data_IF_480566673639
#
_entry.id   IF_480566673639
#
_cell.length_a   1.000
_cell.length_b   1.000
_cell.length_c   1.000
_cell.angle_alpha   90.00
_cell.angle_beta   90.00
_cell.angle_gamma   90.00
#
_symmetry.space_group_name_H-M   'P 1'
#
loop_
_entity.id
_entity.type
_entity.pdbx_description
1 polymer ?
#
# COMPACT_ATOMS: atom_id res chain seq x y z
N UNK A 1 -7.27 13.27 32.45
CA UNK A 1 -6.49 12.87 31.33
C UNK A 1 -7.06 13.43 29.71
N UNK A 2 -6.51 13.97 29.44
CA UNK A 2 -6.93 14.23 27.95
C UNK A 2 -6.93 12.98 26.74
N UNK A 3 -8.49 12.36 26.59
CA UNK A 3 -8.51 11.62 25.92
C UNK A 3 -8.31 12.75 24.37
N UNK A 4 -7.15 12.39 23.52
CA UNK A 4 -6.85 12.52 21.99
C UNK A 4 -7.98 11.50 21.56
N UNK A 5 -9.21 13.12 21.18
CA UNK A 5 -10.06 12.61 20.16
C UNK A 5 -9.68 12.04 18.34
N UNK A 6 -10.09 10.91 18.36
CA UNK A 6 -9.41 10.89 16.60
C UNK A 6 -9.74 11.65 15.90
N UNK A 7 -8.79 12.72 15.27
CA UNK A 7 -9.09 13.48 14.35
C UNK A 7 -10.14 13.41 13.22
N UNK A 8 -10.95 14.14 12.52
CA UNK A 8 -12.00 13.72 11.72
C UNK A 8 -11.30 12.96 10.31
N UNK A 9 -11.61 11.98 9.83
CA UNK A 9 -11.24 11.42 8.79
C UNK A 9 -11.90 11.78 7.15
N UNK A 10 -10.44 12.54 6.59
CA UNK A 10 -11.14 12.68 5.21
C UNK A 10 -11.33 11.96 4.45
N UNK A 11 -12.05 12.64 3.15
CA UNK A 11 -12.63 11.58 1.87
C UNK A 11 -11.85 10.81 1.53
N UNK A 12 -10.68 11.45 1.54
CA UNK A 12 -9.32 10.25 1.03
C UNK A 12 -9.04 9.08 2.01
N UNK A 13 -9.92 8.84 2.85
CA UNK A 13 -9.54 7.88 4.07
C UNK A 13 -9.56 6.47 3.44
N UNK A 14 -9.09 5.31 4.58
CA UNK A 14 -8.87 3.99 4.14
C UNK A 14 -10.37 4.04 4.54
N UNK A 15 -10.88 4.49 5.66
CA UNK A 15 -11.93 4.31 6.34
C UNK A 15 -13.62 4.59 5.18
N UNK A 16 -12.83 5.56 4.28
CA UNK A 16 -13.85 6.16 3.74
C UNK A 16 -14.35 5.31 2.28
N UNK A 17 -13.56 4.51 1.86
CA UNK A 17 -13.16 2.96 1.22
C UNK A 17 -13.88 2.12 1.53
N UNK A 18 -13.58 1.69 3.08
CA UNK A 18 -14.07 0.59 4.21
C UNK A 18 -15.88 0.55 4.03
N UNK A 19 -15.97 1.79 4.56
CA UNK A 19 -17.37 2.45 4.79
C UNK A 19 -18.02 1.87 3.13
N UNK A 20 -17.79 2.59 1.95
CA UNK A 20 -18.28 2.18 0.60
C UNK A 20 -18.41 0.67 0.02
N UNK A 21 -17.34 -0.02 1.03
CA UNK A 21 -17.48 -2.02 0.63
C UNK A 21 -18.72 -2.27 1.28
N UNK A 22 -18.77 -2.25 2.09
CA UNK A 22 -19.78 -2.03 3.83
C UNK A 22 -21.18 -1.85 3.37
N UNK A 23 -21.17 -0.71 2.73
CA UNK A 23 -22.51 -0.13 2.03
C UNK A 23 -23.15 -1.19 1.20
N UNK A 24 -22.28 -1.84 0.28
CA UNK A 24 -22.11 -2.18 -1.01
C UNK A 24 -22.23 -3.71 -0.92
N UNK A 25 -22.01 -4.32 -2.25
CA UNK A 25 -21.66 -6.00 -2.45
C UNK A 25 -21.18 -6.64 -1.17
N UNK A 26 -19.97 -5.89 -0.06
CA UNK A 26 -19.45 -6.79 0.57
C UNK A 26 -20.25 -6.85 1.83
N UNK A 27 -20.93 -6.34 1.61
CA UNK A 27 -21.74 -6.20 3.66
C UNK A 27 -21.53 -7.11 4.18
N UNK A 28 -21.11 -6.93 5.42
CA UNK A 28 -21.03 -8.16 6.37
C UNK A 28 -19.57 -9.02 6.05
N UNK A 29 -18.39 -9.09 4.79
CA UNK A 29 -17.55 -9.55 4.78
C UNK A 29 -16.24 -9.27 5.32
N UNK A 30 -14.96 -10.08 6.20
CA UNK A 30 -13.77 -9.04 6.41
C UNK A 30 -13.50 -8.49 5.19
N UNK A 31 -13.40 -7.44 5.25
CA UNK A 31 -12.37 -6.48 4.41
C UNK A 31 -11.32 -5.33 4.90
N UNK A 32 -10.15 -5.57 4.18
CA UNK A 32 -9.23 -4.71 4.61
C UNK A 32 -8.69 -3.33 3.55
N UNK A 33 -8.99 -2.39 4.01
CA UNK A 33 -8.63 -1.39 3.00
C UNK A 33 -7.41 -0.59 3.24
N UNK A 34 -6.65 -0.23 2.30
CA UNK A 34 -5.19 0.73 2.36
C UNK A 34 -4.90 1.68 1.86
N UNK A 35 -4.57 2.52 1.99
CA UNK A 35 -3.80 3.37 1.41
C UNK A 35 -2.51 4.19 1.41
N UNK A 36 -2.04 4.46 0.56
CA UNK A 36 -0.35 4.99 0.54
C UNK A 36 -0.44 6.47 0.55
N UNK A 37 -0.38 7.17 1.75
CA UNK A 37 -0.62 9.07 1.65
C UNK A 37 0.95 9.28 1.28
N UNK A 38 1.02 10.59 1.06
CA UNK A 38 2.47 11.73 1.17
C UNK A 38 3.53 10.88 2.51
N UNK A 39 3.09 11.07 3.74
CA UNK A 39 3.32 11.23 4.48
C UNK A 39 2.73 9.90 5.66
N UNK A 40 1.77 9.25 5.30
CA UNK A 40 1.43 8.26 5.92
C UNK A 40 0.95 7.47 5.92
N UNK A 41 0.23 6.35 5.97
CA UNK A 41 -0.21 5.19 5.14
C UNK A 41 -1.43 4.71 6.49
N UNK A 42 -2.95 4.49 5.75
CA UNK A 42 -4.02 4.26 6.47
C UNK A 42 -4.70 2.74 6.37
N UNK A 43 -4.90 2.12 7.16
CA UNK A 43 -5.42 1.23 6.89
C UNK A 43 -6.82 1.27 7.75
N UNK A 44 -7.98 0.36 7.36
CA UNK A 44 -9.26 0.09 7.81
C UNK A 44 -9.57 -1.09 7.61
N UNK A 45 -10.05 -1.96 8.57
CA UNK A 45 -10.62 -3.54 8.74
C UNK A 45 -11.86 -3.77 9.80
N UNK A 46 -12.57 -4.50 8.90
CA UNK A 46 -13.83 -5.20 9.69
C UNK A 46 -14.61 -6.17 8.92
N UNK A 47 -15.56 -6.52 9.46
CA UNK A 47 -16.48 -7.02 8.52
C UNK A 47 -17.92 -6.60 9.14
N UNK A 48 -18.14 -5.27 9.08
CA UNK A 48 -19.33 -4.54 9.58
C UNK A 48 -19.70 -3.07 8.56
N UNK A 49 -20.43 -2.80 9.24
CA UNK A 49 -20.55 -1.34 8.68
C UNK A 49 -19.61 0.15 9.07
N UNK A 50 -19.01 -0.90 10.40
CA UNK A 50 -18.16 0.57 10.82
C UNK A 50 -16.56 -0.54 11.15
N UNK A 51 -15.17 -0.14 10.54
CA UNK A 51 -14.36 -0.29 10.47
C UNK A 51 -13.81 -0.75 12.28
N UNK A 52 -13.77 -1.73 12.52
CA UNK A 52 -13.13 -2.37 14.18
C UNK A 52 -11.34 -1.85 14.39
N UNK A 53 -11.12 -1.85 13.09
CA UNK A 53 -9.25 -1.16 13.41
C UNK A 53 -9.73 -0.10 12.53
N UNK A 54 -8.97 1.03 12.81
CA UNK A 54 -8.37 1.73 12.02
C UNK A 54 -6.92 2.20 12.65
N UNK A 55 -6.42 2.81 11.67
CA UNK A 55 -4.67 2.77 11.74
C UNK A 55 -3.96 3.97 10.49
N UNK A 56 -3.47 4.72 11.65
CA UNK A 56 -2.30 5.62 10.78
C UNK A 56 -0.77 4.82 11.33
N UNK A 57 -0.30 4.85 10.15
CA UNK A 57 1.42 4.24 10.16
C UNK A 57 2.13 5.43 9.48
N UNK A 58 3.27 5.65 10.57
CA UNK A 58 4.12 6.80 10.30
C UNK A 58 4.92 6.64 8.68
N UNK A 59 4.50 5.99 8.22
CA UNK A 59 5.10 5.47 6.69
C UNK A 59 4.42 6.61 4.92
N UNK A 60 4.68 6.79 4.68
CA UNK A 60 4.26 7.32 3.66
C UNK A 60 5.00 7.55 1.99
N UNK A 61 4.65 8.01 1.23
CA UNK A 61 5.40 7.62 -0.22
C UNK A 61 6.71 8.22 -0.43
N UNK A 62 6.45 9.63 -0.11
CA UNK A 62 7.28 10.76 -0.39
C UNK A 62 7.79 10.75 1.19
N UNK A 63 6.98 10.94 2.36
CA UNK A 63 8.31 10.68 3.64
C UNK A 63 9.84 9.27 4.04
N UNK A 64 8.94 8.29 3.49
CA UNK A 64 9.52 7.06 3.51
C UNK A 64 10.69 7.78 2.17
N UNK A 65 10.52 8.33 1.19
CA UNK A 65 11.31 8.03 -0.03
C UNK A 65 12.54 9.47 0.13
N UNK A 66 12.00 10.71 1.26
CA UNK A 66 12.93 11.59 1.87
C UNK A 66 13.46 11.70 2.76
N UNK A 67 13.22 10.44 3.60
CA UNK A 67 13.84 9.55 4.88
C UNK A 67 15.19 8.71 4.49
N UNK A 68 14.73 8.18 3.77
CA UNK A 68 15.87 6.97 3.16
C UNK A 68 16.57 6.82 2.07
N UNK A 69 16.58 7.42 1.16
CA UNK A 69 16.45 7.41 -0.53
C UNK A 69 17.37 9.23 -0.51
N UNK A 70 18.50 8.84 -0.70
CA UNK A 70 19.74 10.16 -1.13
C UNK A 70 19.95 10.00 -2.44
N UNK A 71 19.91 8.92 -3.55
CA UNK A 71 20.06 8.65 -4.76
C UNK A 71 18.99 8.31 -5.35
N UNK A 72 19.17 8.60 -6.83
CA UNK A 72 18.43 7.59 -7.86
C UNK A 72 18.79 7.02 -8.77
N UNK A 73 18.72 5.72 -8.61
CA UNK A 73 18.21 4.93 -8.36
C UNK A 73 18.57 5.18 -6.63
N UNK A 74 17.48 4.49 -5.49
CA UNK A 74 18.18 4.13 -4.42
C UNK A 74 19.57 2.99 -4.11
N UNK A 75 20.33 3.25 -3.79
CA UNK A 75 21.35 2.00 -3.34
C UNK A 75 20.88 1.08 -2.41
N UNK A 76 21.32 0.13 -2.66
CA UNK A 76 21.10 -1.12 -1.66
C UNK A 76 20.73 -1.28 -0.59
N UNK A 77 21.99 -0.60 0.03
CA UNK A 77 21.57 -0.05 1.24
C UNK A 77 20.52 0.43 1.96
N UNK A 78 20.47 1.74 1.32
CA UNK A 78 19.59 2.09 1.35
C UNK A 78 17.65 1.56 1.06
N UNK A 79 17.63 1.32 0.22
CA UNK A 79 16.79 -0.21 0.51
C UNK A 79 16.29 -0.85 1.44
N UNK A 80 17.30 -1.69 2.21
CA UNK A 80 17.53 -2.63 3.23
C UNK A 80 17.06 -1.38 4.20
N UNK A 81 17.24 -0.38 4.76
CA UNK A 81 17.04 0.59 5.25
C UNK A 81 15.69 0.79 5.23
N UNK A 82 15.18 1.65 4.07
CA UNK A 82 13.61 1.67 4.00
C UNK A 82 12.45 0.60 4.56
N UNK A 83 12.99 -0.90 4.15
CA UNK A 83 12.71 -2.17 4.13
C UNK A 83 12.45 -2.25 5.71
N UNK A 84 13.20 -2.34 6.52
CA UNK A 84 13.53 -2.15 8.12
C UNK A 84 12.89 -1.55 8.62
N UNK A 85 12.54 -0.09 8.27
CA UNK A 85 11.63 0.70 8.83
C UNK A 85 10.18 0.87 8.44
N UNK A 86 9.67 0.16 7.30
CA UNK A 86 8.30 -0.04 7.07
C UNK A 86 7.83 -1.34 8.02
N UNK A 87 9.22 -2.73 7.86
CA UNK A 87 8.62 -3.78 8.55
C UNK A 87 8.09 -3.25 9.88
N UNK A 88 8.93 -2.65 10.83
CA UNK A 88 8.69 -2.05 11.80
C UNK A 88 7.57 -0.86 12.28
N UNK A 89 7.03 -0.91 11.13
CA UNK A 89 5.61 0.18 11.18
C UNK A 89 4.22 -0.93 10.95
N UNK A 90 4.57 -2.14 10.20
CA UNK A 90 3.52 -2.83 9.64
C UNK A 90 3.47 -4.27 10.86
N UNK A 91 4.64 -4.39 11.04
CA UNK A 91 4.37 -6.12 12.13
C UNK A 91 3.74 -6.05 12.95
N UNK A 92 3.55 -4.97 13.76
CA UNK A 92 2.34 -4.92 15.08
C UNK A 92 1.01 -4.95 14.40
N UNK A 93 0.15 -4.55 13.02
CA UNK A 93 -0.74 -4.32 12.95
C UNK A 93 -1.32 -6.29 12.20
N UNK A 94 -0.22 -6.89 12.48
CA UNK A 94 -1.12 -8.34 11.91
C UNK A 94 -1.80 -8.53 12.68
N UNK A 95 -1.47 -8.33 13.79
CA UNK A 95 -2.06 -9.11 15.53
C UNK A 95 -3.70 -8.57 15.61
N UNK A 96 -4.23 -7.25 14.54
CA UNK A 96 -5.24 -6.60 14.82
C UNK A 96 -5.97 -6.79 13.82
N UNK A 97 -5.36 -7.69 12.99
CA UNK A 97 -6.49 -7.80 11.87
C UNK A 97 -7.12 -9.14 11.43
N UNK A 98 -9.02 -9.01 10.96
CA UNK A 98 -9.45 -10.06 10.70
C UNK A 98 -9.18 -11.12 10.38
N UNK A 99 -8.85 -12.68 10.29
CA UNK A 99 -8.70 -13.26 9.44
C UNK A 99 -9.57 -13.67 8.36
N UNK A 100 -9.00 -14.09 7.00
CA UNK A 100 -9.55 -13.91 5.90
C UNK A 100 -10.00 -13.19 5.23
N UNK A 101 -9.74 -11.88 6.00
CA UNK A 101 -9.80 -10.46 5.22
C UNK A 101 -9.33 -9.55 3.56
N UNK A 102 -9.79 -9.54 2.68
CA UNK A 102 -9.51 -9.12 1.62
C UNK A 102 -9.06 -7.94 1.63
N UNK A 103 -7.74 -7.59 0.49
CA UNK A 103 -6.95 -6.24 0.51
C UNK A 103 -7.91 -5.56 -0.27
N UNK A 104 -8.54 -4.13 -0.30
CA UNK A 104 -8.86 -3.14 -1.50
C UNK A 104 -7.89 -2.07 -1.23
N UNK A 105 -7.72 -1.12 -2.14
CA UNK A 105 -7.20 0.13 -2.04
C UNK A 105 -8.03 0.87 -3.15
N UNK A 106 -8.02 2.24 -3.26
CA UNK A 106 -8.41 3.28 -4.54
C UNK A 106 -6.85 4.12 -4.58
N UNK A 107 -5.88 3.47 -4.18
CA UNK A 107 -4.82 4.95 -4.17
C UNK A 107 -3.91 5.06 -5.22
N UNK A 108 -3.73 5.93 -6.09
CA UNK A 108 -3.33 6.10 -6.96
C UNK A 108 -1.54 5.73 -7.45
N UNK A 109 -1.00 6.01 -6.17
CA UNK A 109 0.26 5.51 -6.17
C UNK A 109 0.02 3.95 -6.39
N UNK A 110 -0.78 3.12 -5.58
CA UNK A 110 -0.97 1.72 -5.80
C UNK A 110 -1.06 1.39 -7.18
N UNK A 111 -2.03 2.27 -7.89
CA UNK A 111 -2.38 1.98 -9.15
C UNK A 111 -1.30 2.22 -10.00
N UNK A 112 -0.57 3.15 -10.36
CA UNK A 112 0.78 2.86 -10.85
C UNK A 112 1.81 1.78 -10.53
N UNK A 113 1.84 1.47 -9.04
CA UNK A 113 2.49 0.12 -9.37
C UNK A 113 1.75 -0.97 -9.87
N UNK A 114 0.29 -0.96 -10.18
CA UNK A 114 -0.19 -2.41 -10.88
C UNK A 114 -0.16 -2.29 -12.02
N UNK A 115 0.14 -0.71 -12.71
CA UNK A 115 0.38 -0.75 -14.48
C UNK A 115 1.73 -1.12 -14.15
N UNK A 116 2.50 -0.65 -13.71
CA UNK A 116 4.05 -0.72 -13.55
C UNK A 116 4.38 -2.19 -13.38
N UNK A 117 3.85 -3.49 -13.03
CA UNK A 117 3.75 -4.52 -12.93
C UNK A 117 3.55 -5.26 -14.58
N UNK A 118 2.49 -4.51 -15.08
CA UNK A 118 2.43 -5.11 -16.44
C UNK A 118 0.58 -5.42 -16.64
N UNK A 119 -0.38 -4.83 -15.47
CA UNK A 119 -1.36 -5.31 -15.41
C UNK A 119 -2.30 -3.93 -16.43
N UNK A 120 -3.21 -4.76 -17.19
CA UNK A 120 -3.63 -3.63 -17.98
C UNK A 120 -4.35 -2.36 -17.49
N UNK A 121 -4.78 -1.39 -17.78
CA UNK A 121 -5.55 -0.07 -16.99
C UNK A 121 -6.80 -0.58 -17.02
N UNK A 122 -7.44 -0.88 -16.23
CA UNK A 122 -9.07 -1.22 -15.49
C UNK A 122 -9.72 -0.83 -14.54
N UNK A 123 -10.95 -0.50 -14.80
CA UNK A 123 -11.69 0.10 -13.22
C UNK A 123 -11.48 -0.47 -11.99
N UNK A 124 -11.20 -1.96 -12.13
CA UNK A 124 -10.77 -2.82 -11.35
C UNK A 124 -9.86 -3.64 -11.79
N UNK A 125 -8.76 -3.75 -10.98
CA UNK A 125 -7.21 -4.66 -10.68
C UNK A 125 -7.02 -5.62 -9.80
N UNK A 126 -6.72 -6.80 -10.47
CA UNK A 126 -5.88 -7.49 -8.87
C UNK A 126 -4.57 -7.51 -9.27
N UNK A 127 -4.05 -7.01 -8.15
CA UNK A 127 -2.58 -6.73 -8.45
C UNK A 127 -1.99 -7.90 -6.98
N UNK A 128 -1.11 -8.85 -7.38
CA UNK A 128 -1.20 -10.11 -6.69
C UNK A 128 0.41 -9.77 -5.88
N UNK A 129 0.40 -9.93 -4.59
CA UNK A 129 1.93 -10.17 -3.84
C UNK A 129 3.17 -10.95 -4.72
N UNK A 130 2.91 -12.18 -5.60
CA UNK A 130 4.27 -12.34 -6.86
C UNK A 130 4.26 -11.30 -7.70
N UNK A 131 3.16 -10.56 -8.22
CA UNK A 131 3.46 -9.47 -9.30
C UNK A 131 3.96 -8.03 -8.68
N UNK A 132 4.21 -8.10 -7.15
CA UNK A 132 4.64 -7.24 -6.52
C UNK A 132 6.28 -7.07 -6.29
N UNK A 133 6.15 -8.64 -5.98
CA UNK A 133 7.42 -9.05 -5.83
C UNK A 133 8.14 -8.85 -7.44
N UNK A 134 8.41 -9.39 -8.50
CA UNK A 134 8.87 -9.30 -9.63
C UNK A 134 8.90 -7.58 -9.66
N UNK A 135 7.93 -6.96 -9.86
CA UNK A 135 8.46 -5.64 -9.78
C UNK A 135 9.45 -5.01 -9.25
N UNK A 136 9.54 -5.59 -7.74
CA UNK A 136 10.56 -5.15 -6.50
C UNK A 136 11.55 -5.75 -7.20
N UNK A 137 11.91 -7.36 -7.96
CA UNK A 137 12.96 -7.92 -8.15
C UNK A 137 13.68 -6.55 -9.42
N UNK A 138 12.83 -5.93 -10.07
CA UNK A 138 13.41 -4.75 -11.15
C UNK A 138 13.73 -4.05 -10.79
N UNK A 139 13.50 -3.10 -9.47
CA UNK A 139 13.64 -2.15 -9.08
C UNK A 139 15.16 -2.81 -8.43
N UNK A 140 14.87 -3.60 -7.51
CA UNK A 140 16.25 -4.17 -7.19
C UNK A 140 17.76 -4.40 -8.24
N UNK A 141 17.22 -4.99 -9.73
CA UNK A 141 18.15 -4.95 -10.77
C UNK A 141 18.71 -3.17 -10.93
N UNK A 142 17.67 -2.69 -11.55
CA UNK A 142 17.87 -1.17 -11.47
C UNK A 142 19.14 -0.42 -10.39
N UNK A 143 18.91 -0.48 -9.25
CA UNK A 143 19.82 0.05 -7.92
C UNK A 143 21.17 -0.75 -8.61
N UNK A 144 21.29 -2.07 -8.50
CA UNK A 144 22.33 -2.66 -8.98
C UNK A 144 23.10 -2.48 -10.37
N UNK A 145 22.65 -1.28 -10.92
CA UNK A 145 23.42 -0.97 -12.44
C UNK A 145 23.05 -1.83 -13.69
N UNK A 146 22.01 -2.94 -13.38
CA UNK A 146 21.78 -3.97 -14.85
C UNK A 146 20.39 -3.24 -15.31
N UNK A 147 20.38 -3.32 -16.90
CA UNK A 147 19.64 -2.71 -17.29
C UNK A 147 18.34 -3.25 -17.25
N UNK A 148 17.23 -2.82 -16.79
CA UNK A 148 15.77 -3.64 -16.49
C UNK A 148 15.79 -3.32 -18.24
N UNK A 149 15.24 -4.79 -18.56
CA UNK A 149 14.63 -4.78 -19.88
C UNK A 149 13.17 -3.93 -20.04
N UNK A 150 13.16 -3.46 -21.15
CA UNK A 150 12.50 -2.76 -22.27
C UNK A 150 10.90 -2.01 -21.69
N UNK A 151 10.76 -2.24 -20.05
CA UNK A 151 9.89 -1.25 -19.53
C UNK A 151 10.40 -0.80 -18.19
N UNK A 152 11.08 0.44 -18.78
CA UNK A 152 11.22 0.97 -17.51
C UNK A 152 10.72 1.36 -16.33
N UNK A 153 11.06 1.41 -14.96
CA UNK A 153 10.45 1.53 -13.81
C UNK A 153 9.92 2.80 -13.19
N UNK A 154 9.14 3.61 -12.95
CA UNK A 154 8.59 4.97 -12.86
C UNK A 154 10.13 5.35 -11.87
N UNK A 155 10.94 6.29 -12.25
CA UNK A 155 12.19 6.94 -11.42
C UNK A 155 12.04 7.52 -10.27
N UNK A 156 10.86 8.28 -9.71
CA UNK A 156 10.83 8.88 -8.67
C UNK A 156 10.51 7.79 -7.57
N UNK A 157 11.27 8.85 -6.54
CA UNK A 157 11.80 8.04 -5.27
C UNK A 157 10.08 7.74 -4.71
N UNK A 158 9.52 8.18 -4.81
CA UNK A 158 7.47 8.23 -4.06
C UNK A 158 7.59 6.79 -4.83
N UNK A 159 7.97 6.12 -5.82
CA UNK A 159 7.16 5.54 -6.80
C UNK A 159 7.88 3.86 -5.48
N UNK A 160 9.17 4.14 -5.59
CA UNK A 160 10.09 2.97 -5.16
C UNK A 160 9.63 3.01 -3.53
N UNK A 161 9.12 3.65 -3.03
CA UNK A 161 8.68 3.71 -1.63
C UNK A 161 7.23 3.52 -1.47
N UNK A 162 6.33 3.41 -2.32
CA UNK A 162 5.25 3.02 -2.73
C UNK A 162 5.20 1.81 -2.82
N UNK A 163 5.94 1.04 -4.04
CA UNK A 163 6.34 -0.16 -4.22
C UNK A 163 6.79 -1.10 -3.00
N UNK A 164 7.84 -0.31 -1.93
CA UNK A 164 8.61 -1.20 -1.21
C UNK A 164 6.83 -1.00 0.13
N UNK A 165 6.58 0.11 0.56
CA UNK A 165 5.70 -0.36 1.44
C UNK A 165 4.44 -1.27 1.09
N UNK A 166 4.20 -1.50 0.46
CA UNK A 166 3.08 -1.91 -0.38
C UNK A 166 3.60 -3.49 -0.38
N UNK A 167 4.66 -3.66 -0.74
CA UNK A 167 5.39 -4.81 -1.02
C UNK A 167 5.16 -5.79 0.80
N UNK A 168 5.71 -4.99 1.97
CA UNK A 168 6.06 -5.31 3.18
C UNK A 168 4.73 -5.20 3.51
N UNK A 169 3.75 -3.81 3.40
CA UNK A 169 2.48 -4.40 3.56
C UNK A 169 1.33 -5.23 3.76
N UNK A 170 1.68 -6.01 2.18
CA UNK A 170 1.10 -7.77 2.01
C UNK A 170 1.76 -8.67 2.44
N UNK A 171 3.21 -8.56 2.38
CA UNK A 171 3.81 -9.91 3.03
C UNK A 171 3.49 -10.01 4.44
N UNK A 172 3.82 -9.23 5.44
CA UNK A 172 3.59 -9.06 6.56
C UNK A 172 2.24 -9.14 7.13
N UNK A 173 1.26 -8.59 6.03
CA UNK A 173 -0.13 -8.76 6.97
C UNK A 173 -0.73 -9.87 6.28
N UNK A 174 -0.04 -10.53 5.53
CA UNK A 174 -0.34 -11.97 5.00
C UNK A 174 -1.88 -12.17 3.83
N UNK A 175 -1.60 -10.99 2.87
CA UNK A 175 -2.32 -10.93 1.91
C UNK A 175 -1.47 -10.85 0.46
N UNK A 176 -2.04 -12.26 -0.05
CA UNK A 176 -1.84 -12.77 -1.15
C UNK A 176 -2.04 -11.67 -2.61
N UNK A 177 -2.76 -10.99 -2.06
CA UNK A 177 -3.75 -9.67 -3.60
C UNK A 177 -4.17 -8.51 -2.62
N UNK A 178 -4.22 -7.53 -3.68
CA UNK A 178 -4.96 -6.31 -3.18
C UNK A 178 -5.99 -5.81 -4.93
N UNK A 179 -6.95 -5.56 -4.37
CA UNK A 179 -8.30 -5.39 -5.52
C UNK A 179 -8.06 -3.73 -5.36
N UNK A 180 -7.58 -3.10 -6.40
CA UNK A 180 -7.17 -1.73 -6.62
C UNK A 180 -8.42 -1.20 -7.21
N UNK A 181 -8.89 -0.72 -7.32
CA UNK A 181 -10.08 0.28 -8.01
C UNK A 181 -10.06 2.01 -7.96
N UNK A 182 -10.45 1.87 -9.35
CA UNK A 182 -10.28 2.98 -9.85
C UNK A 182 -11.50 3.57 -8.86
N UNK A 183 -11.37 5.19 -8.41
CA UNK A 183 -12.00 6.29 -8.23
C UNK A 183 -13.37 6.81 -8.60
N UNK A 184 -12.92 6.30 -10.18
CA UNK A 184 -13.90 6.10 -11.29
C UNK A 184 -15.43 5.19 -11.24
N UNK A 185 -16.13 5.29 -9.82
CA UNK A 185 -17.03 4.93 -9.85
C UNK A 185 -18.49 5.70 -9.81
N UNK A 186 -18.68 6.85 -10.61
CA UNK A 186 -20.03 7.14 -11.26
C UNK A 186 -19.62 8.08 -12.41
#
# INVERSE_FOLDING_TARGET
MPTTAPAPLSADDAGALYAALQAGPLAGTPVTTLRIGSTQTTLASGDGPQARLLRSLPIGARATAALCFAQQPPTSAELEAAIARVEDAVMPVRALLPEASMLFTADAGIRQVALAAGLEAQPEMQLTLDAVERTFERLVAWTEGRLAGEDDLPQEPAFAATLLILRETMQHLGFSAVVVRSDAVV
#
